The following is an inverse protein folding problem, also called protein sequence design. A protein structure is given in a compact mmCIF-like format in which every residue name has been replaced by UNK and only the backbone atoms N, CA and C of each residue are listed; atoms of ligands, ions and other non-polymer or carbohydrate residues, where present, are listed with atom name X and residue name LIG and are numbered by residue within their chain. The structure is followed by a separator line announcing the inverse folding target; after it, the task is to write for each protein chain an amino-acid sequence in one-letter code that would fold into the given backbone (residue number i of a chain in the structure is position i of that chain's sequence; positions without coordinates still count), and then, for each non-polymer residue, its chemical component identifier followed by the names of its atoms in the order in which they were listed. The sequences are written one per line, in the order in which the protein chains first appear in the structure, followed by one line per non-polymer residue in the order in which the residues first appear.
data_IF_339902934647
#
_entry.id   IF_339902934647
#
_cell.length_a   1.000
_cell.length_b   1.000
_cell.length_c   1.000
_cell.angle_alpha   90.00
_cell.angle_beta   90.00
_cell.angle_gamma   90.00
#
_symmetry.space_group_name_H-M   'P 1'
#
loop_
_entity.id
_entity.type
_entity.pdbx_description
1 polymer ?
#
# COMPACT_ATOMS: atom_id res chain seq x y z
N UNK A 1 -5.30 -7.20 35.68
CA UNK A 1 -5.99 -7.69 34.37
C UNK A 1 -4.78 -8.36 33.17
N UNK A 2 -4.63 -9.44 33.22
CA UNK A 2 -3.41 -9.81 32.56
C UNK A 2 -3.49 -9.76 30.80
N UNK A 3 -2.78 -8.34 30.38
CA UNK A 3 -2.88 -8.22 28.97
C UNK A 3 -2.82 -9.67 27.91
N UNK A 4 -3.64 -9.84 27.45
CA UNK A 4 -3.50 -10.81 26.21
C UNK A 4 -2.76 -9.95 25.10
N UNK A 5 -1.40 -11.16 25.12
CA UNK A 5 -0.67 -10.34 23.70
C UNK A 5 -1.83 -11.23 22.67
N UNK A 6 -2.11 -11.13 21.83
CA UNK A 6 -2.60 -11.36 20.41
C UNK A 6 -1.20 -12.16 19.97
N UNK A 7 -1.73 -13.48 19.09
CA UNK A 7 -0.61 -14.43 19.01
C UNK A 7 -0.12 -13.75 17.10
N UNK A 8 1.26 -13.12 17.84
CA UNK A 8 1.39 -12.64 16.31
C UNK A 8 1.96 -13.66 15.20
N UNK A 9 0.65 -13.74 14.81
CA UNK A 9 0.59 -15.03 13.32
C UNK A 9 2.46 -14.54 12.46
N UNK A 10 3.03 -15.01 12.41
CA UNK A 10 3.94 -15.34 11.08
C UNK A 10 3.46 -16.57 10.90
N UNK A 11 3.04 -15.69 9.44
CA UNK A 11 2.77 -16.54 7.96
C UNK A 11 3.96 -16.36 7.65
N UNK A 12 4.69 -17.95 7.55
CA UNK A 12 5.84 -18.20 6.60
C UNK A 12 5.39 -18.04 5.09
N UNK A 13 5.02 -16.43 4.70
CA UNK A 13 4.49 -15.84 3.99
C UNK A 13 5.31 -15.61 2.77
N UNK A 14 5.01 -15.95 1.58
CA UNK A 14 5.74 -15.65 0.47
C UNK A 14 5.80 -14.16 0.41
N UNK A 15 7.10 -13.18 -0.01
CA UNK A 15 6.83 -11.66 0.16
C UNK A 15 6.03 -11.12 -1.50
N UNK A 16 5.35 -10.01 -0.67
CA UNK A 16 4.24 -9.22 -1.69
C UNK A 16 5.17 -8.39 -2.45
N UNK A 17 5.16 -7.99 -3.52
CA UNK A 17 5.82 -6.93 -4.49
C UNK A 17 4.62 -5.87 -4.32
N UNK A 18 5.20 -4.86 -4.16
CA UNK A 18 4.03 -3.44 -4.42
C UNK A 18 4.69 -1.85 -4.47
N UNK A 19 3.35 -0.89 -3.88
CA UNK A 19 3.84 0.34 -4.71
C UNK A 19 4.11 0.68 -2.82
N UNK A 20 4.80 1.43 -2.55
CA UNK A 20 4.72 2.73 -1.34
C UNK A 20 4.39 3.71 -1.53
N UNK A 21 2.80 4.35 -1.12
CA UNK A 21 2.22 5.41 -1.10
C UNK A 21 3.21 6.32 0.10
N UNK A 22 3.74 7.35 -0.42
CA UNK A 22 4.86 8.05 0.78
C UNK A 22 3.90 9.45 0.94
N UNK A 23 4.48 10.01 2.34
CA UNK A 23 4.14 11.17 2.83
C UNK A 23 2.60 11.39 2.89
N UNK A 24 2.09 10.94 2.65
CA UNK A 24 0.59 10.75 3.47
C UNK A 24 0.13 10.97 4.82
N UNK A 25 -0.21 12.14 4.65
CA UNK A 25 -0.76 13.35 5.64
C UNK A 25 -1.54 11.89 6.63
N UNK A 26 -1.80 12.70 8.07
CA UNK A 26 -2.50 11.75 9.17
C UNK A 26 -4.01 11.72 8.40
N UNK A 27 -4.85 12.60 7.52
CA UNK A 27 -6.15 12.80 6.98
C UNK A 27 -6.18 12.22 6.25
N UNK A 28 -5.43 11.87 4.97
CA UNK A 28 -5.41 11.08 3.64
C UNK A 28 -5.48 9.72 4.19
N UNK A 29 -4.63 9.43 5.32
CA UNK A 29 -4.52 8.32 5.85
C UNK A 29 -5.91 7.82 6.60
N UNK A 30 -6.88 8.54 6.96
CA UNK A 30 -8.08 8.33 7.40
C UNK A 30 -9.03 8.37 6.04
N UNK A 31 -9.11 8.64 5.51
CA UNK A 31 -9.81 8.51 3.97
C UNK A 31 -9.72 7.44 3.59
N UNK A 32 -8.05 6.58 3.33
CA UNK A 32 -7.96 5.04 2.95
C UNK A 32 -8.63 4.23 3.94
N UNK A 33 -8.56 4.93 5.66
CA UNK A 33 -9.13 3.78 6.52
C UNK A 33 -10.82 3.68 6.12
N UNK A 34 -11.37 5.08 5.43
CA UNK A 34 -12.87 4.75 5.39
C UNK A 34 -13.19 4.27 3.72
N UNK A 35 -12.09 4.57 3.02
CA UNK A 35 -12.47 3.92 1.66
C UNK A 35 -12.46 2.27 1.94
N UNK A 36 -11.44 1.51 2.46
CA UNK A 36 -11.11 0.39 3.22
C UNK A 36 -12.17 -0.63 3.68
N UNK A 37 -12.81 0.13 4.51
CA UNK A 37 -14.30 0.10 5.30
C UNK A 37 -13.48 -1.00 6.45
N UNK A 38 -14.30 -1.61 6.64
CA UNK A 38 -14.48 -2.75 8.39
C UNK A 38 -13.82 -4.09 7.72
N UNK A 39 -13.84 -4.42 6.24
CA UNK A 39 -13.58 -5.70 5.67
C UNK A 39 -11.63 -5.50 5.50
N UNK A 40 -11.43 -4.39 5.92
CA UNK A 40 -10.07 -4.56 5.83
C UNK A 40 -9.46 -3.84 7.56
N UNK A 41 -7.99 -4.36 7.63
CA UNK A 41 -7.74 -3.79 9.03
C UNK A 41 -6.13 -3.19 8.70
N UNK A 42 -6.03 -1.90 8.92
CA UNK A 42 -4.41 -1.63 8.82
C UNK A 42 -3.59 -1.77 10.08
N UNK A 43 -2.44 -2.51 9.56
CA UNK A 43 -1.53 -3.29 10.22
C UNK A 43 -0.42 -2.60 9.55
N UNK A 44 0.57 -2.46 10.88
CA UNK A 44 2.32 -1.41 10.47
C UNK A 44 3.05 -2.98 9.89
N UNK A 45 3.88 -2.49 9.13
CA UNK A 45 4.59 -3.96 8.38
C UNK A 45 6.31 -3.39 8.72
N UNK A 46 7.24 -4.05 7.81
CA UNK A 46 8.44 -3.71 7.52
C UNK A 46 8.42 -3.84 6.24
N UNK A 47 8.83 -3.12 5.17
CA UNK A 47 8.83 -3.22 3.65
C UNK A 47 10.31 -3.05 2.86
N UNK A 48 11.04 -3.76 2.09
CA UNK A 48 12.15 -3.71 1.46
C UNK A 48 11.98 -2.64 0.25
N UNK A 49 12.41 -1.55 -0.06
CA UNK A 49 12.55 -0.80 -0.82
C UNK A 49 13.56 -1.39 -2.11
N UNK A 50 12.89 -1.71 -3.18
CA UNK A 50 13.36 -2.10 -4.30
C UNK A 50 13.88 -0.69 -4.81
N UNK A 51 15.41 -0.80 -4.69
CA UNK A 51 15.86 0.47 -6.03
C UNK A 51 16.23 0.53 -6.63
N UNK A 52 15.12 1.26 -7.32
CA UNK A 52 14.87 1.74 -9.02
C UNK A 52 16.16 2.23 -9.76
N UNK A 53 16.55 3.24 -9.06
CA UNK A 53 17.86 3.44 -9.57
C UNK A 53 18.96 2.91 -9.89
N UNK A 54 19.09 2.05 -10.67
CA UNK A 54 20.24 1.59 -10.87
C UNK A 54 21.74 2.76 -11.10
N UNK A 55 21.90 2.91 -10.15
CA UNK A 55 23.14 3.86 -10.75
C UNK A 55 24.01 2.65 -10.80
N UNK A 56 24.53 2.84 -12.49
CA UNK A 56 25.42 1.94 -12.72
C UNK A 56 26.99 1.74 -12.41
N UNK A 57 27.31 2.79 -11.68
CA UNK A 57 28.64 2.74 -10.96
C UNK A 57 29.03 2.24 -9.65
N UNK A 58 28.51 2.05 -8.65
CA UNK A 58 28.68 1.40 -7.27
C UNK A 58 28.26 0.22 -6.74
N UNK A 59 29.15 -0.68 -7.25
CA UNK A 59 29.14 -2.14 -6.77
C UNK A 59 29.10 -3.18 -5.14
N UNK A 60 29.47 -2.28 -4.47
CA UNK A 60 29.20 -2.64 -3.07
C UNK A 60 28.32 -1.74 -2.38
N UNK A 61 27.63 -2.28 -2.30
CA UNK A 61 26.50 -2.81 -0.87
C UNK A 61 25.29 -2.90 -1.40
N UNK A 62 24.27 -3.54 -1.66
CA UNK A 62 23.08 -3.72 -1.63
C UNK A 62 22.30 -3.55 -0.22
N UNK A 63 22.01 -2.09 0.02
CA UNK A 63 21.75 -1.49 0.64
C UNK A 63 20.27 -1.48 0.77
N UNK A 64 19.85 -2.67 1.10
CA UNK A 64 18.05 -2.89 0.71
C UNK A 64 17.40 -1.90 1.92
N UNK A 65 16.90 -0.86 1.62
CA UNK A 65 16.35 0.20 2.53
C UNK A 65 14.99 -0.55 3.19
N UNK A 66 14.65 -0.82 4.80
CA UNK A 66 13.60 -0.96 4.99
C UNK A 66 13.05 0.22 5.66
N UNK A 67 11.66 0.20 5.42
CA UNK A 67 10.99 1.18 5.95
C UNK A 67 9.43 -0.01 6.82
N UNK A 68 9.29 1.01 8.12
CA UNK A 68 8.26 0.64 8.43
C UNK A 68 6.94 1.84 7.70
N UNK A 69 5.77 1.01 7.10
CA UNK A 69 4.18 1.45 7.13
C UNK A 69 3.03 1.20 6.99
N UNK A 70 1.68 1.85 6.74
CA UNK A 70 0.97 1.28 7.39
C UNK A 70 0.34 0.23 5.91
N UNK A 71 -0.33 -1.11 5.77
CA UNK A 71 -0.56 -2.03 4.91
C UNK A 71 -2.36 -2.26 5.52
N UNK A 72 -2.67 -2.70 4.67
CA UNK A 72 -4.01 -2.89 4.56
C UNK A 72 -4.80 -4.46 4.47
N UNK A 73 -4.82 -4.92 6.04
CA UNK A 73 -4.85 -6.64 5.77
C UNK A 73 -6.43 -7.35 5.84
N UNK A 74 -7.14 -8.05 4.88
CA UNK A 74 -8.12 -8.53 5.28
C UNK A 74 -8.64 -9.18 6.21
N UNK A 75 -9.67 -8.53 6.84
CA UNK A 75 -10.21 -9.21 7.96
C UNK A 75 -11.08 -10.58 7.89
N UNK A 76 -10.56 -11.53 8.64
CA UNK A 76 -10.90 -12.60 8.34
C UNK A 76 -11.86 -13.28 8.51
N UNK A 77 -13.05 -12.27 8.61
CA UNK A 77 -14.45 -12.42 9.03
C UNK A 77 -15.50 -12.93 7.71
N UNK A 78 -15.03 -12.25 6.72
CA UNK A 78 -15.94 -12.38 5.32
C UNK A 78 -15.52 -13.79 4.51
N UNK A 79 -16.23 -14.91 4.31
CA UNK A 79 -16.28 -16.05 3.36
C UNK A 79 -15.45 -15.73 2.21
N UNK A 80 -14.06 -15.81 1.84
CA UNK A 80 -13.40 -15.66 0.68
C UNK A 80 -13.99 -16.18 -0.62
N UNK A 81 -15.36 -15.83 -0.77
CA UNK A 81 -16.51 -16.44 -2.08
C UNK A 81 -15.97 -16.15 -3.11
N UNK A 82 -15.44 -15.19 -3.14
CA UNK A 82 -15.40 -14.47 -4.71
C UNK A 82 -13.71 -13.90 -5.15
N UNK A 83 -12.85 -14.41 -3.85
CA UNK A 83 -11.15 -13.93 -4.25
C UNK A 83 -10.97 -15.85 -5.12
N UNK A 84 -10.39 -15.45 -5.99
CA UNK A 84 -9.94 -16.72 -7.13
C UNK A 84 -8.64 -17.19 -6.94
N UNK A 85 -8.93 -17.65 -5.35
CA UNK A 85 -7.57 -18.91 -4.86
C UNK A 85 -7.61 -19.89 -5.33
N UNK A 86 -8.71 -20.10 -6.04
CA UNK A 86 -8.86 -21.79 -6.98
C UNK A 86 -8.24 -21.63 -8.40
N UNK A 87 -7.76 -20.39 -8.41
CA UNK A 87 -6.98 -20.48 -9.81
C UNK A 87 -5.45 -20.53 -9.73
N UNK A 88 -4.71 -20.43 -8.47
CA UNK A 88 -3.65 -20.87 -7.99
C UNK A 88 -2.65 -20.05 -8.73
N UNK A 89 -3.09 -18.81 -8.77
CA UNK A 89 -2.60 -17.85 -9.95
C UNK A 89 -1.90 -16.87 -8.59
N UNK A 90 -0.94 -16.67 -8.73
CA UNK A 90 0.19 -15.78 -7.77
C UNK A 90 0.05 -14.17 -8.36
N UNK A 91 -0.49 -13.19 -7.67
CA UNK A 91 0.10 -11.94 -7.86
C UNK A 91 1.11 -11.64 -8.57
N UNK A 92 0.91 -11.22 -9.58
CA UNK A 92 2.11 -10.50 -10.51
C UNK A 92 2.43 -8.95 -10.40
N UNK A 93 3.44 -8.50 -9.92
CA UNK A 93 2.84 -7.18 -9.77
C UNK A 93 3.84 -6.91 -10.99
N UNK A 94 4.47 -7.42 -11.87
CA UNK A 94 4.93 -6.95 -12.97
C UNK A 94 4.37 -6.76 -14.11
N UNK A 95 3.54 -7.39 -13.96
CA UNK A 95 2.20 -7.72 -15.11
C UNK A 95 1.00 -6.45 -14.97
N UNK A 96 0.79 -6.69 -13.30
CA UNK A 96 -0.18 -5.56 -13.25
C UNK A 96 0.36 -4.06 -14.01
N UNK A 97 1.95 -3.84 -13.29
CA UNK A 97 2.40 -2.64 -13.49
C UNK A 97 2.06 -2.24 -15.04
N UNK A 98 2.29 -2.85 -15.85
CA UNK A 98 2.26 -3.16 -17.61
C UNK A 98 0.93 -2.76 -17.96
N UNK A 99 -0.31 -3.59 -16.97
CA UNK A 99 -1.73 -3.29 -17.70
C UNK A 99 -2.67 -2.74 -17.56
N UNK A 100 -2.79 -2.58 -15.55
CA UNK A 100 -3.23 -2.20 -14.71
C UNK A 100 -2.96 -1.30 -14.28
N UNK A 101 -2.23 -0.56 -14.21
CA UNK A 101 -1.46 0.44 -13.40
C UNK A 101 -1.76 2.06 -13.42
N UNK A 102 -2.01 2.15 -14.58
CA UNK A 102 -2.83 3.36 -15.53
C UNK A 102 -3.97 3.46 -15.02
N UNK A 103 -4.93 2.41 -15.08
CA UNK A 103 -6.46 2.66 -14.42
C UNK A 103 -6.93 2.44 -13.26
N UNK A 104 -5.51 2.24 -12.26
CA UNK A 104 -5.28 1.98 -11.21
C UNK A 104 -5.44 3.31 -10.46
N UNK A 105 -4.61 4.12 -11.07
CA UNK A 105 -3.78 5.19 -10.88
C UNK A 105 -5.40 6.56 -11.48
N UNK A 106 -6.19 6.37 -12.67
CA UNK A 106 -7.00 7.28 -12.94
C UNK A 106 -8.41 6.63 -11.95
N UNK A 107 -8.61 5.49 -12.10
CA UNK A 107 -10.36 5.14 -11.40
C UNK A 107 -10.34 4.49 -9.76
N UNK A 108 -8.89 4.60 -9.27
CA UNK A 108 -9.06 4.44 -7.42
C UNK A 108 -8.18 5.55 -6.98
N UNK A 109 -7.08 6.40 -7.68
CA UNK A 109 -5.76 7.07 -7.11
C UNK A 109 -6.58 8.08 -6.94
N UNK A 110 -6.65 8.66 -8.49
CA UNK A 110 -7.03 10.22 -8.71
C UNK A 110 -8.58 10.45 -8.27
N UNK A 111 -9.36 10.02 -8.27
CA UNK A 111 -10.82 10.07 -7.50
C UNK A 111 -10.69 9.99 -6.05
N UNK A 112 -9.74 9.73 -4.88
CA UNK A 112 -8.99 10.04 -3.85
C UNK A 112 -8.89 11.23 -3.74
N UNK A 113 -7.64 11.65 -4.84
CA UNK A 113 -7.04 12.75 -4.92
C UNK A 113 -7.68 14.13 -5.19
N UNK A 114 -8.77 13.43 -5.78
CA UNK A 114 -9.67 14.92 -6.75
C UNK A 114 -10.66 15.74 -4.78
N UNK A 115 -11.52 14.32 -4.50
CA UNK A 115 -12.65 14.53 -2.96
C UNK A 115 -11.55 14.72 -1.81
N UNK A 116 -10.20 14.10 -1.65
CA UNK A 116 -9.53 15.13 -0.82
C UNK A 116 -9.12 16.26 -1.13
N UNK A 117 -8.91 17.66 -2.54
CA UNK A 117 -9.06 18.69 -3.21
C UNK A 117 -10.38 19.37 -2.42
N UNK A 118 -11.45 18.08 -2.85
CA UNK A 118 -12.78 19.10 -2.82
C UNK A 118 -13.35 19.49 -1.23
N UNK A 119 -12.69 18.84 -0.17
CA UNK A 119 -12.81 18.67 1.25
C UNK A 119 -11.94 19.69 1.81
N UNK A 120 -10.60 20.36 1.00
CA UNK A 120 -9.89 21.58 1.13
C UNK A 120 -8.47 20.87 1.78
N UNK A 121 -8.62 19.25 1.75
CA UNK A 121 -7.35 18.77 2.38
C UNK A 121 -6.33 18.66 1.34
N UNK A 122 -6.41 19.14 0.18
CA UNK A 122 -4.92 19.48 -0.30
C UNK A 122 -4.86 21.15 -0.55
N UNK A 123 -3.96 21.25 -0.64
CA UNK A 123 -3.65 22.82 -1.11
C UNK A 123 -2.18 22.37 -1.78
N UNK A 124 -2.00 22.56 -3.32
CA UNK A 124 -1.01 22.37 -3.94
C UNK A 124 -0.28 23.70 -3.85
N UNK A 125 0.80 23.49 -3.05
CA UNK A 125 1.90 24.50 -2.62
C UNK A 125 2.57 24.96 -3.69
N UNK A 126 2.59 24.32 -4.93
CA UNK A 126 3.48 24.44 -6.37
C UNK A 126 2.85 25.63 -6.68
N UNK A 127 1.56 26.71 -6.43
CA UNK A 127 1.08 27.37 -6.78
C UNK A 127 1.35 28.99 -6.27
N UNK A 128 2.51 28.89 -5.33
CA UNK A 128 2.84 29.96 -4.44
C UNK A 128 3.94 30.67 -5.19
N UNK A 129 4.89 29.93 -5.99
CA UNK A 129 5.84 30.79 -6.74
C UNK A 129 5.36 31.55 -8.15
N UNK A 130 4.25 32.03 -8.41
CA UNK A 130 4.44 33.29 -8.88
C UNK A 130 3.28 34.55 -8.90
#
# INVERSE_FOLDING_TARGET
VPSRRLPSHQHDGVPVKGLLLSNLTPQQLRILDWFEGEEYTRQTVQVELLNTHQDKDNKNDPTTLTRSCGVYVMSSHQPLTNLDYESGLDWDYDQFRQDQLEWFMEKTVLPCCQELQRLGYYQDDRKTLE
#
